data_IF_596389752998
#
_entry.id   IF_596389752998
#
_cell.length_a   1.000
_cell.length_b   1.000
_cell.length_c   1.000
_cell.angle_alpha   90.00
_cell.angle_beta   90.00
_cell.angle_gamma   90.00
#
_symmetry.space_group_name_H-M   'P 1'
#
loop_
_entity.id
_entity.type
_entity.pdbx_description
1 polymer ?
#
# COMPACT_ATOMS: atom_id res chain seq x y z
N UNK A 1 53.49 -65.39 -3.52
CA UNK A 1 53.36 -66.63 -4.34
C UNK A 1 52.60 -65.83 -5.50
N UNK A 2 52.51 -65.88 -6.73
CA UNK A 2 52.60 -64.76 -7.59
C UNK A 2 52.24 -65.07 -9.32
N UNK A 3 52.57 -63.36 -9.43
CA UNK A 3 52.49 -63.22 -11.17
C UNK A 3 51.02 -63.51 -11.64
N UNK A 4 50.58 -62.43 -12.73
CA UNK A 4 51.15 -61.68 -13.75
C UNK A 4 50.70 -60.67 -14.18
N UNK A 5 51.54 -59.89 -14.59
CA UNK A 5 50.96 -58.75 -15.53
C UNK A 5 50.84 -59.09 -16.97
N UNK A 6 49.88 -58.05 -17.39
CA UNK A 6 50.27 -57.75 -19.18
C UNK A 6 48.80 -56.45 -18.98
N UNK A 7 50.25 -55.94 -19.99
CA UNK A 7 49.60 -54.29 -20.45
C UNK A 7 49.46 -55.06 -22.18
N UNK A 8 48.68 -54.35 -22.69
CA UNK A 8 48.61 -53.73 -24.11
C UNK A 8 48.30 -52.51 -24.36
N UNK A 9 49.19 -51.49 -24.55
CA UNK A 9 49.22 -50.49 -25.66
C UNK A 9 47.99 -49.95 -25.81
N UNK A 10 48.42 -48.49 -25.84
CA UNK A 10 47.96 -47.14 -26.50
C UNK A 10 47.21 -47.36 -27.60
N UNK A 11 45.87 -46.65 -28.15
CA UNK A 11 45.43 -45.93 -29.38
C UNK A 11 45.22 -44.77 -28.97
N UNK A 12 46.10 -43.93 -29.54
CA UNK A 12 45.65 -42.08 -29.29
C UNK A 12 44.54 -41.70 -30.87
N UNK A 13 43.38 -41.97 -30.41
CA UNK A 13 42.32 -41.14 -30.99
C UNK A 13 42.16 -39.68 -30.89
N UNK A 14 42.79 -38.66 -31.73
CA UNK A 14 42.63 -37.41 -31.08
C UNK A 14 41.01 -37.00 -32.23
N UNK A 15 40.00 -37.24 -31.38
CA UNK A 15 38.43 -36.48 -31.79
C UNK A 15 38.68 -34.76 -31.50
N UNK A 16 38.79 -34.56 -32.80
CA UNK A 16 38.84 -32.97 -32.53
C UNK A 16 37.06 -32.34 -32.70
N UNK A 17 36.72 -31.62 -31.43
CA UNK A 17 35.87 -31.39 -30.84
C UNK A 17 35.33 -30.37 -31.62
N UNK A 18 34.44 -29.91 -32.39
CA UNK A 18 33.82 -28.25 -33.14
C UNK A 18 33.68 -27.91 -31.42
N UNK A 19 34.64 -26.40 -31.00
CA UNK A 19 33.59 -25.58 -30.34
C UNK A 19 32.45 -25.14 -31.19
N UNK A 20 31.71 -25.13 -30.76
CA UNK A 20 30.28 -24.69 -30.58
C UNK A 20 30.45 -23.57 -29.58
N UNK A 21 30.50 -22.33 -30.20
CA UNK A 21 30.42 -20.85 -29.72
C UNK A 21 29.06 -21.40 -28.96
N UNK A 22 28.95 -21.18 -27.56
CA UNK A 22 28.08 -21.24 -26.66
C UNK A 22 27.47 -19.46 -27.25
N UNK A 23 26.89 -18.90 -28.08
CA UNK A 23 26.20 -17.44 -27.91
C UNK A 23 25.45 -17.73 -26.38
N UNK A 24 25.76 -16.49 -26.19
CA UNK A 24 25.53 -15.93 -24.78
C UNK A 24 23.63 -16.12 -24.99
N UNK A 25 22.92 -16.74 -24.46
CA UNK A 25 21.89 -16.80 -23.77
C UNK A 25 22.08 -15.40 -23.10
N UNK A 26 21.66 -14.52 -23.97
CA UNK A 26 20.55 -13.31 -22.96
C UNK A 26 19.28 -13.84 -22.64
N UNK A 27 19.27 -13.65 -21.45
CA UNK A 27 18.26 -14.30 -21.25
C UNK A 27 17.08 -13.15 -21.81
N UNK A 28 16.18 -13.78 -22.30
CA UNK A 28 15.34 -12.61 -23.17
C UNK A 28 14.43 -12.11 -21.95
N UNK A 29 15.15 -11.06 -22.08
CA UNK A 29 13.93 -9.80 -21.07
C UNK A 29 12.54 -10.52 -21.51
N UNK A 30 11.35 -10.95 -20.85
CA UNK A 30 10.36 -11.13 -21.14
C UNK A 30 9.75 -9.72 -21.63
N UNK A 31 9.59 -9.46 -22.54
CA UNK A 31 9.25 -8.12 -23.22
C UNK A 31 7.63 -8.22 -22.86
N UNK A 32 6.99 -8.78 -22.63
CA UNK A 32 5.31 -8.81 -22.20
C UNK A 32 5.24 -9.10 -20.88
N UNK A 33 5.84 -8.40 -19.84
CA UNK A 33 5.46 -8.11 -18.55
C UNK A 33 5.79 -6.98 -17.95
N UNK A 34 4.95 -6.63 -16.93
CA UNK A 34 5.23 -5.20 -16.09
C UNK A 34 5.38 -6.07 -14.68
N UNK A 35 5.93 -5.26 -13.92
CA UNK A 35 6.24 -5.58 -12.59
C UNK A 35 5.75 -4.37 -11.50
N UNK A 36 4.33 -4.45 -10.82
CA UNK A 36 4.24 -3.52 -9.81
C UNK A 36 4.90 -3.92 -8.34
N UNK A 37 5.08 -2.77 -7.91
CA UNK A 37 5.54 -3.10 -6.23
C UNK A 37 4.18 -1.79 -5.37
N UNK A 38 3.54 -2.75 -5.05
CA UNK A 38 2.11 -1.73 -4.06
C UNK A 38 2.36 -1.69 -2.38
N UNK A 39 1.64 -0.89 -2.25
CA UNK A 39 1.16 -1.30 -0.86
C UNK A 39 0.20 -2.25 -0.74
N UNK A 40 -0.12 -2.83 0.07
CA UNK A 40 -0.93 -3.78 0.15
C UNK A 40 -2.74 -3.27 0.52
N UNK A 41 -3.60 -3.51 0.20
CA UNK A 41 -4.82 -3.54 0.42
C UNK A 41 -5.96 -3.35 -1.10
N UNK A 42 -5.32 -3.29 -2.20
CA UNK A 42 -6.38 -3.24 -3.23
C UNK A 42 -6.35 -5.10 -4.30
N UNK A 43 -5.64 -5.65 -3.84
CA UNK A 43 -5.86 -7.24 -4.13
C UNK A 43 -6.69 -7.84 -3.29
N UNK A 44 -7.70 -8.89 -3.54
CA UNK A 44 -8.56 -9.12 -2.47
C UNK A 44 -7.95 -10.64 -1.98
N UNK A 45 -8.27 -11.09 -0.39
CA UNK A 45 -7.87 -12.28 -0.15
C UNK A 45 -8.06 -13.17 -0.77
N UNK A 46 -9.35 -13.55 -1.47
CA UNK A 46 -9.72 -14.67 -2.31
C UNK A 46 -9.16 -14.08 -4.05
N UNK A 47 -8.79 -13.26 -4.11
CA UNK A 47 -8.77 -12.87 -5.67
C UNK A 47 -10.30 -12.23 -6.30
N UNK A 48 -10.49 -11.60 -5.40
CA UNK A 48 -11.29 -10.43 -5.53
C UNK A 48 -11.57 -9.15 -5.25
N UNK A 49 -10.74 -8.72 -5.63
CA UNK A 49 -10.03 -7.07 -5.47
C UNK A 49 -10.14 -6.71 -6.46
N UNK A 50 -9.67 -4.94 -6.07
CA UNK A 50 -9.69 -3.81 -7.39
C UNK A 50 -8.49 -4.48 -8.35
N UNK A 51 -7.45 -4.90 -7.76
CA UNK A 51 -6.26 -5.05 -8.95
C UNK A 51 -6.69 -6.81 -9.26
N UNK A 52 -7.14 -7.70 -8.34
CA UNK A 52 -7.69 -9.07 -9.59
C UNK A 52 -8.10 -8.85 -10.70
N UNK A 53 -9.29 -7.73 -10.72
CA UNK A 53 -10.36 -7.23 -12.05
C UNK A 53 -9.19 -6.79 -12.94
N UNK A 54 -8.72 -5.61 -12.48
CA UNK A 54 -7.84 -4.33 -13.10
C UNK A 54 -6.73 -5.06 -14.26
N UNK A 55 -6.10 -6.00 -13.33
CA UNK A 55 -4.60 -7.00 -13.99
C UNK A 55 -5.09 -7.99 -15.24
N UNK A 56 -6.22 -8.96 -14.52
CA UNK A 56 -7.02 -9.57 -15.55
C UNK A 56 -7.63 -8.98 -17.05
N UNK A 57 -8.02 -8.15 -16.63
CA UNK A 57 -8.95 -6.95 -17.89
C UNK A 57 -7.29 -6.64 -18.93
N UNK A 58 -6.31 -5.88 -17.54
CA UNK A 58 -4.60 -5.54 -18.37
C UNK A 58 -4.49 -6.49 -19.26
N UNK A 59 -4.31 -7.72 -18.86
CA UNK A 59 -3.80 -9.02 -19.33
C UNK A 59 -4.29 -9.63 -20.49
N UNK A 60 -5.41 -9.56 -20.46
CA UNK A 60 -6.66 -10.04 -21.59
C UNK A 60 -6.65 -8.90 -22.59
N UNK A 61 -6.67 -7.88 -22.33
CA UNK A 61 -6.35 -7.05 -23.66
C UNK A 61 -4.85 -6.37 -24.56
N UNK A 62 -3.80 -6.52 -23.90
CA UNK A 62 -2.72 -6.42 -24.29
C UNK A 62 -2.29 -7.88 -24.25
N UNK A 63 -2.48 -8.72 -23.54
CA UNK A 63 -1.22 -9.83 -23.44
C UNK A 63 0.10 -9.69 -22.63
N UNK A 64 0.07 -8.71 -22.01
CA UNK A 64 1.30 -8.29 -20.71
C UNK A 64 0.32 -9.08 -19.96
N UNK A 65 1.65 -9.54 -18.50
CA UNK A 65 1.43 -10.26 -17.70
C UNK A 65 2.05 -9.39 -16.56
N UNK A 66 1.14 -9.37 -15.53
CA UNK A 66 1.54 -8.29 -14.51
C UNK A 66 2.09 -8.93 -13.33
N UNK A 67 3.19 -9.08 -12.73
CA UNK A 67 4.07 -9.33 -11.78
C UNK A 67 3.38 -8.20 -10.54
N UNK A 68 3.04 -8.77 -9.80
CA UNK A 68 2.94 -8.35 -8.46
C UNK A 68 3.72 -8.22 -7.41
N UNK A 69 4.13 -7.35 -6.30
CA UNK A 69 4.92 -7.04 -5.38
C UNK A 69 4.17 -6.50 -4.46
N UNK A 70 3.81 -7.34 -3.11
CA UNK A 70 3.11 -6.17 -1.67
C UNK A 70 3.72 -6.64 -0.63
N UNK A 71 3.89 -5.20 -0.10
CA UNK A 71 4.32 -4.92 0.84
C UNK A 71 3.86 -3.60 1.73
N UNK A 72 4.07 -2.96 2.96
CA UNK A 72 3.93 -1.82 3.63
C UNK A 72 4.71 -0.78 2.42
N UNK A 73 3.96 0.25 2.84
CA UNK A 73 4.14 1.35 2.25
C UNK A 73 5.24 1.94 1.58
N UNK A 74 6.16 2.05 2.91
CA UNK A 74 7.56 2.28 3.35
C UNK A 74 8.41 1.23 3.23
N UNK A 75 7.92 -0.11 2.99
CA UNK A 75 8.72 -0.98 2.96
C UNK A 75 8.93 -1.10 1.03
N UNK A 76 8.06 -0.50 0.35
CA UNK A 76 8.20 -0.91 -1.08
C UNK A 76 9.37 0.47 -1.55
N UNK A 77 9.06 1.40 -0.95
CA UNK A 77 9.78 2.43 -1.41
C UNK A 77 11.09 2.29 -0.91
N UNK A 78 11.41 1.81 0.44
CA UNK A 78 13.14 1.44 1.09
C UNK A 78 13.04 0.48 -0.09
N UNK A 79 12.50 -0.10 -0.64
CA UNK A 79 12.80 -1.44 -1.95
C UNK A 79 13.68 -0.94 -3.23
N UNK A 80 12.48 0.12 -3.55
CA UNK A 80 12.75 0.76 -4.98
C UNK A 80 14.29 1.60 -4.34
N UNK A 81 14.51 2.40 -3.59
CA UNK A 81 15.52 2.68 -3.28
C UNK A 81 16.71 1.96 -2.95
N UNK A 82 16.53 0.69 -2.37
CA UNK A 82 18.09 0.04 -2.41
C UNK A 82 17.52 -0.49 -4.16
N UNK A 83 17.06 -0.63 -5.27
CA UNK A 83 17.03 -1.40 -6.30
C UNK A 83 17.46 0.19 -7.53
N UNK A 84 17.46 1.59 -7.03
CA UNK A 84 17.33 2.33 -7.68
C UNK A 84 18.30 2.40 -9.05
N UNK A 85 19.77 1.75 -8.63
CA UNK A 85 20.27 1.66 -10.14
C UNK A 85 20.83 0.36 -10.69
N UNK A 86 19.27 -0.46 -10.49
CA UNK A 86 19.03 -1.58 -11.54
C UNK A 86 17.82 -1.87 -10.67
N UNK A 87 16.69 -0.99 -11.01
CA UNK A 87 15.82 -0.97 -10.75
C UNK A 87 14.40 -2.48 -11.22
N UNK A 88 13.61 -3.08 -10.46
CA UNK A 88 13.32 -4.46 -10.75
C UNK A 88 11.97 -3.66 -10.60
N UNK A 89 11.00 -2.87 -10.49
CA UNK A 89 9.94 -2.53 -10.83
C UNK A 89 9.23 -1.89 -11.92
N UNK A 90 8.55 -2.01 -12.67
CA UNK A 90 8.03 -0.68 -13.84
C UNK A 90 7.21 0.21 -13.10
N UNK A 91 6.25 -0.11 -12.58
CA UNK A 91 5.21 0.84 -11.49
C UNK A 91 5.33 0.89 -9.95
N UNK A 92 5.55 1.67 -9.52
CA UNK A 92 5.36 1.95 -7.74
C UNK A 92 4.00 2.93 -7.65
N UNK A 93 3.10 1.70 -6.66
CA UNK A 93 2.02 2.12 -5.91
C UNK A 93 2.32 1.93 -4.10
N UNK A 94 2.13 3.75 -4.02
CA UNK A 94 1.80 3.61 -2.22
C UNK A 94 1.11 4.96 -1.89
N UNK A 95 0.94 5.14 -0.27
CA UNK A 95 0.18 5.92 0.14
C UNK A 95 1.05 6.93 0.33
N UNK A 96 0.70 8.27 0.55
CA UNK A 96 1.43 9.29 1.65
C UNK A 96 2.12 9.36 2.39
N UNK A 97 2.83 9.67 3.01
CA UNK A 97 3.63 10.52 2.53
C UNK A 97 4.86 9.87 1.22
N UNK A 98 4.78 8.37 1.23
CA UNK A 98 5.74 7.50 0.79
C UNK A 98 5.95 7.98 -0.95
N UNK A 99 4.67 8.18 -1.16
CA UNK A 99 4.47 8.82 -2.78
C UNK A 99 5.32 9.91 -3.15
N UNK A 100 5.43 11.01 -2.23
CA UNK A 100 6.29 12.40 -2.16
C UNK A 100 7.63 11.49 -1.65
N UNK A 101 8.05 11.29 -0.95
CA UNK A 101 9.13 10.50 -0.42
C UNK A 101 10.05 9.98 -1.92
N UNK A 102 9.30 9.27 -2.50
CA UNK A 102 9.79 8.45 -4.31
C UNK A 102 10.07 9.15 -5.46
N UNK A 103 9.01 10.28 -5.02
CA UNK A 103 9.43 11.63 -5.95
C UNK A 103 10.49 12.55 -5.73
N UNK A 104 11.06 12.82 -4.71
CA UNK A 104 12.17 13.49 -3.71
C UNK A 104 13.81 12.41 -4.61
N UNK A 105 13.19 11.61 -3.84
CA UNK A 105 14.45 10.63 -3.78
C UNK A 105 14.42 10.42 -5.75
N UNK A 106 13.95 10.71 -6.18
CA UNK A 106 14.07 10.41 -8.38
C UNK A 106 13.87 9.09 -8.40
N UNK A 107 12.78 8.34 -7.47
CA UNK A 107 12.32 6.92 -7.82
C UNK A 107 11.28 7.11 -9.58
N UNK A 108 10.68 8.28 -9.18
CA UNK A 108 9.44 8.20 -10.07
C UNK A 108 10.08 9.10 -11.24
N UNK A 109 9.63 8.87 -12.95
CA UNK A 109 9.92 9.46 -13.42
C UNK A 109 8.20 10.27 -14.20
N UNK A 110 8.58 11.20 -15.00
CA UNK A 110 7.49 11.72 -16.06
C UNK A 110 6.57 10.97 -16.62
N UNK A 111 5.41 11.01 -16.32
CA UNK A 111 4.56 10.44 -17.35
C UNK A 111 3.06 11.09 -16.82
N UNK A 112 2.21 11.47 -17.92
CA UNK A 112 0.80 11.59 -18.02
C UNK A 112 -0.44 10.21 -18.09
N UNK A 113 -0.64 9.84 -17.19
CA UNK A 113 -1.63 8.92 -17.90
C UNK A 113 -3.04 8.92 -18.69
N UNK A 114 -3.49 8.23 -19.42
CA UNK A 114 -4.39 8.98 -20.23
C UNK A 114 -5.95 9.13 -18.60
N UNK A 115 -6.04 9.87 -18.64
CA UNK A 115 -7.22 10.23 -17.77
C UNK A 115 -6.84 10.81 -16.88
N UNK A 116 -5.85 11.44 -16.60
CA UNK A 116 -5.09 11.86 -15.20
C UNK A 116 -5.54 13.30 -15.19
N UNK A 117 -5.85 14.40 -16.11
CA UNK A 117 -6.61 15.18 -16.38
C UNK A 117 -7.58 15.38 -15.44
N UNK A 118 -8.87 14.41 -15.13
CA UNK A 118 -10.04 14.05 -14.68
C UNK A 118 -9.56 14.11 -13.17
N UNK A 119 -8.27 13.25 -12.44
CA UNK A 119 -7.87 13.54 -11.28
C UNK A 119 -7.70 14.80 -10.34
N UNK A 120 -7.84 14.82 -9.34
CA UNK A 120 -7.62 16.41 -8.64
C UNK A 120 -6.62 16.79 -8.69
N UNK A 121 -5.99 17.86 -8.47
CA UNK A 121 -5.03 18.77 -8.85
C UNK A 121 -3.89 18.56 -7.23
N UNK A 122 -5.03 18.10 -6.23
CA UNK A 122 -4.48 17.95 -4.82
C UNK A 122 -3.87 16.16 -4.72
N UNK A 123 -4.53 15.50 -5.64
CA UNK A 123 -4.34 13.73 -5.59
C UNK A 123 -3.40 13.28 -6.87
N UNK A 124 -2.62 14.60 -7.34
CA UNK A 124 -1.39 14.04 -7.92
C UNK A 124 0.09 14.64 -8.39
N UNK A 125 1.02 14.54 -8.15
CA UNK A 125 2.14 15.44 -8.61
C UNK A 125 2.07 16.81 -9.71
N UNK A 126 2.35 17.98 -9.32
CA UNK A 126 2.41 19.14 -10.06
C UNK A 126 3.66 18.95 -11.46
N UNK A 127 4.18 18.26 -11.41
CA UNK A 127 5.82 17.70 -11.77
C UNK A 127 5.35 16.41 -12.65
N UNK A 128 4.07 15.80 -12.79
CA UNK A 128 3.50 14.83 -13.44
C UNK A 128 4.35 13.16 -12.86
N UNK A 129 5.12 13.38 -12.31
CA UNK A 129 5.74 12.00 -11.46
C UNK A 129 4.85 10.92 -10.86
N UNK A 130 3.37 11.72 -10.22
CA UNK A 130 1.98 10.35 -9.57
C UNK A 130 1.17 10.62 -9.51
N UNK A 131 0.17 9.90 -9.68
CA UNK A 131 -1.29 10.23 -9.39
C UNK A 131 -2.07 9.33 -9.30
N UNK A 132 -2.97 9.92 -7.77
CA UNK A 132 -3.68 8.77 -7.39
C UNK A 132 -4.26 7.83 -8.78
N UNK A 133 -4.63 6.63 -8.14
CA UNK A 133 -5.08 5.37 -9.09
C UNK A 133 -6.65 4.90 -8.01
N UNK A 134 -6.55 5.26 -6.62
CA UNK A 134 -8.02 5.07 -5.74
C UNK A 134 -7.80 5.76 -4.75
N UNK A 135 -8.86 6.81 -4.54
CA UNK A 135 -8.88 7.34 -3.47
C UNK A 135 -9.38 7.15 -2.10
N UNK A 136 -9.15 6.89 -0.65
CA UNK A 136 -8.90 6.55 0.18
C UNK A 136 -9.12 7.49 1.25
N UNK A 137 -9.67 7.21 2.67
CA UNK A 137 -9.45 7.99 3.81
C UNK A 137 -8.94 6.84 4.81
N UNK A 138 -8.43 7.60 5.65
CA UNK A 138 -7.60 7.02 7.25
C UNK A 138 -8.99 7.03 7.78
N UNK A 139 -8.80 5.78 8.63
CA UNK A 139 -9.50 5.17 9.62
C UNK A 139 -9.42 3.85 10.75
N UNK A 140 -10.42 3.78 11.49
CA UNK A 140 -9.68 2.53 12.38
C UNK A 140 -10.98 1.71 12.26
N UNK A 141 -10.76 0.35 12.69
CA UNK A 141 -11.79 -1.45 12.81
C UNK A 141 -11.67 -0.90 14.34
N UNK A 142 -13.14 -1.51 14.23
CA UNK A 142 -13.01 -2.26 15.66
C UNK A 142 -14.19 -3.53 15.50
N UNK A 143 -14.46 -4.60 16.39
CA UNK A 143 -14.54 -5.35 16.68
C UNK A 143 -16.24 -5.70 17.05
N UNK A 144 -17.20 -5.69 16.33
CA UNK A 144 -18.70 -5.09 16.49
C UNK A 144 -19.29 -6.00 17.24
N UNK A 145 -18.88 -7.31 17.55
CA UNK A 145 -19.37 -8.90 18.03
C UNK A 145 -19.22 -8.33 19.53
N UNK A 146 -17.37 -7.69 19.61
CA UNK A 146 -17.55 -7.36 21.68
C UNK A 146 -17.34 -6.37 21.67
N UNK A 147 -17.27 -5.14 21.00
CA UNK A 147 -17.84 -3.58 20.93
C UNK A 147 -19.16 -3.19 20.61
N UNK A 148 -20.39 -3.77 21.72
CA UNK A 148 -21.77 -2.91 21.09
C UNK A 148 -21.70 -1.66 20.57
N UNK A 149 -20.73 -0.46 21.14
CA UNK A 149 -20.61 0.46 20.11
C UNK A 149 -18.82 0.71 19.90
N UNK A 150 -18.50 1.07 18.12
CA UNK A 150 -17.24 1.44 18.33
C UNK A 150 -16.65 2.83 19.54
N UNK A 151 -15.94 3.01 19.81
CA UNK A 151 -14.88 3.92 20.45
C UNK A 151 -15.13 5.21 19.19
N UNK A 152 -15.47 6.30 19.93
CA UNK A 152 -15.86 7.74 19.88
C UNK A 152 -14.60 8.55 19.58
N UNK A 153 -13.71 8.50 20.88
CA UNK A 153 -12.72 9.47 20.78
C UNK A 153 -11.65 8.52 20.92
N UNK A 154 -10.11 9.42 21.21
CA UNK A 154 -8.89 8.76 20.95
C UNK A 154 -9.01 8.79 22.68
N UNK A 155 -9.27 9.70 23.56
CA UNK A 155 -9.52 9.54 24.59
C UNK A 155 -9.33 8.21 25.52
N UNK A 156 -11.03 7.30 24.56
CA UNK A 156 -11.57 6.06 25.22
C UNK A 156 -11.03 4.68 25.06
N UNK A 157 -9.75 5.12 23.80
CA UNK A 157 -8.44 4.18 23.30
C UNK A 157 -7.64 4.21 24.70
N UNK A 158 -7.63 5.03 25.52
CA UNK A 158 -6.92 4.75 26.81
C UNK A 158 -7.41 4.03 27.76
N UNK A 159 -8.97 3.46 27.82
CA UNK A 159 -9.59 2.88 28.92
C UNK A 159 -8.52 1.21 28.80
N UNK A 160 -8.60 0.59 30.22
CA UNK A 160 -7.94 -0.85 30.56
C UNK A 160 -8.57 -1.96 29.65
N UNK A 161 -9.52 -1.52 28.89
CA UNK A 161 -10.61 -2.62 28.43
C UNK A 161 -9.42 -2.80 27.13
N UNK A 162 -8.53 -2.01 26.76
CA UNK A 162 -8.23 -2.47 25.31
C UNK A 162 -6.77 -2.80 25.30
N UNK A 163 -6.32 -2.85 26.92
CA UNK A 163 -4.67 -3.56 27.17
C UNK A 163 -5.26 -4.65 26.19
N UNK A 164 -3.65 -4.88 25.78
CA UNK A 164 -3.44 -6.04 25.06
C UNK A 164 -4.52 -6.35 24.05
N UNK A 165 -5.33 -5.60 23.28
CA UNK A 165 -6.08 -5.57 22.47
C UNK A 165 -7.01 -4.23 21.66
N UNK A 166 -5.32 -4.02 21.30
CA UNK A 166 -5.12 -2.76 20.70
C UNK A 166 -4.08 -2.85 19.54
N UNK A 167 -4.45 -2.34 18.72
CA UNK A 167 -3.08 -2.61 17.46
C UNK A 167 -3.00 -1.69 16.74
N UNK A 168 -2.08 -0.70 16.29
CA UNK A 168 -1.73 0.02 15.08
C UNK A 168 -0.44 -0.79 14.42
N UNK A 169 -0.29 -0.34 13.13
CA UNK A 169 0.83 -0.72 12.01
C UNK A 169 1.73 0.48 12.67
N UNK A 170 3.25 -0.18 12.25
CA UNK A 170 4.19 0.81 12.57
C UNK A 170 4.47 1.89 11.94
N UNK A 171 4.26 3.22 12.20
CA UNK A 171 4.88 4.28 11.74
C UNK A 171 6.12 4.43 10.96
N UNK A 172 6.38 4.64 9.98
CA UNK A 172 7.61 4.51 8.48
C UNK A 172 7.60 3.23 8.09
N UNK A 173 6.89 2.29 8.49
CA UNK A 173 7.31 1.42 7.68
C UNK A 173 5.76 0.83 6.73
N UNK A 174 4.55 1.06 7.50
CA UNK A 174 3.11 1.01 6.80
C UNK A 174 2.69 2.45 6.57
N UNK A 175 1.68 2.48 5.26
CA UNK A 175 1.30 3.66 5.75
C UNK A 175 0.32 4.42 6.17
N UNK A 176 -0.59 3.21 6.81
CA UNK A 176 -1.78 3.78 8.27
C UNK A 176 -0.75 3.68 9.57
N UNK A 177 0.10 3.38 9.25
CA UNK A 177 0.70 3.49 10.73
C UNK A 177 1.43 4.86 10.83
N UNK A 178 1.70 5.56 9.56
CA UNK A 178 2.31 6.74 9.66
C UNK A 178 0.83 7.59 9.51
N UNK A 179 -0.18 6.95 8.98
CA UNK A 179 -1.12 8.13 9.11
C UNK A 179 -1.58 7.98 10.47
N UNK A 180 -1.02 7.15 11.53
CA UNK A 180 -2.05 7.32 13.10
C UNK A 180 -1.41 8.58 13.26
N UNK A 181 0.21 8.87 13.08
CA UNK A 181 1.24 9.85 13.61
C UNK A 181 0.16 11.27 13.13
N UNK A 182 -0.07 11.49 12.03
CA UNK A 182 -0.49 12.48 10.95
C UNK A 182 -1.84 13.02 11.65
N UNK A 183 -2.49 12.03 11.87
CA UNK A 183 -3.90 11.67 12.50
C UNK A 183 -3.81 12.73 13.86
N UNK A 184 -2.83 11.77 14.85
CA UNK A 184 -2.73 12.33 16.22
C UNK A 184 -2.37 13.67 15.95
N UNK A 185 -0.80 13.74 15.22
CA UNK A 185 -0.44 15.48 15.67
C UNK A 185 -1.70 16.61 15.25
N UNK A 186 -2.43 16.44 14.05
CA UNK A 186 -3.47 16.73 14.07
C UNK A 186 -4.59 16.99 15.11
N UNK A 187 -5.23 16.20 15.61
CA UNK A 187 -6.18 16.22 17.01
C UNK A 187 -5.58 16.50 17.93
N UNK A 188 -4.55 16.62 18.27
CA UNK A 188 -3.90 17.04 19.37
C UNK A 188 -3.20 18.21 19.52
N UNK A 189 -2.91 18.79 18.25
CA UNK A 189 -3.09 20.13 17.78
C UNK A 189 -1.26 20.59 18.18
N UNK A 190 -0.07 18.93 17.40
CA UNK A 190 0.85 19.06 17.56
C UNK A 190 1.93 17.96 17.52
N UNK A 191 2.90 17.80 17.02
CA UNK A 191 3.69 16.86 17.21
C UNK A 191 3.94 16.59 18.99
N UNK A 192 4.27 17.56 19.48
CA UNK A 192 4.59 17.05 21.11
C UNK A 192 3.09 16.57 21.92
N UNK A 193 1.72 17.35 21.93
CA UNK A 193 1.05 16.26 22.49
C UNK A 193 0.36 14.97 21.85
N UNK A 194 0.95 14.90 20.62
CA UNK A 194 0.45 13.55 19.78
C UNK A 194 1.29 12.45 20.20
N UNK A 195 2.97 12.84 20.80
CA UNK A 195 3.73 11.83 21.23
C UNK A 195 3.33 11.52 22.51
N UNK A 196 3.08 12.71 24.00
CA UNK A 196 1.92 12.43 24.77
C UNK A 196 0.98 11.39 25.12
N UNK A 197 -0.31 11.54 23.89
CA UNK A 197 -0.75 10.42 23.68
C UNK A 197 -0.61 9.37 23.63
N UNK A 198 0.52 9.18 22.36
CA UNK A 198 0.34 7.74 21.80
C UNK A 198 1.52 7.08 22.75
N UNK A 199 2.48 7.65 23.77
CA UNK A 199 3.36 7.18 24.94
C UNK A 199 2.08 6.41 25.60
N UNK A 200 1.03 7.04 25.94
CA UNK A 200 0.00 6.66 26.88
C UNK A 200 -0.91 5.26 26.05
N UNK A 201 -1.09 5.47 24.34
CA UNK A 201 -1.59 4.61 24.03
C UNK A 201 -1.45 3.24 23.88
N UNK A 202 0.19 3.65 23.92
CA UNK A 202 0.79 2.60 23.87
C UNK A 202 1.02 1.17 24.99
N UNK A 203 0.48 1.47 26.51
CA UNK A 203 0.21 1.11 27.34
C UNK A 203 -0.64 -0.18 26.68
N UNK A 204 -1.73 -0.25 25.68
CA UNK A 204 -3.37 -1.07 25.17
C UNK A 204 -2.49 -1.46 24.03
N UNK A 205 -1.61 -1.17 23.76
CA UNK A 205 -0.96 -1.73 22.04
C UNK A 205 -0.07 -2.86 22.26
N UNK A 206 -0.42 -4.04 21.56
CA UNK A 206 0.23 -5.37 21.12
C UNK A 206 1.37 -5.22 21.13
N UNK A 207 2.19 -3.93 20.12
CA UNK A 207 3.04 -4.24 19.49
C UNK A 207 3.51 -4.02 17.81
N UNK A 208 4.57 -4.12 17.03
CA UNK A 208 4.35 -3.43 15.92
C UNK A 208 3.56 -4.13 14.77
N UNK A 209 3.09 -3.85 13.98
CA UNK A 209 2.70 -4.57 12.76
C UNK A 209 3.55 -3.74 11.33
N UNK A 210 3.94 -4.51 10.45
CA UNK A 210 4.73 -4.10 8.94
C UNK A 210 3.60 -4.06 8.34
N UNK A 211 2.06 -4.89 8.57
CA UNK A 211 1.33 -4.26 7.29
C UNK A 211 0.08 -4.18 8.79
N UNK A 212 -1.16 -3.32 7.75
CA UNK A 212 -2.41 -2.95 8.31
C UNK A 212 -2.79 -3.71 7.84
N UNK A 213 -3.21 -4.06 6.79
CA UNK A 213 -4.24 -5.37 6.00
C UNK A 213 -4.11 -7.00 6.56
N UNK A 214 -3.26 -6.96 7.83
CA UNK A 214 -2.72 -8.38 8.75
C UNK A 214 -3.78 -7.96 10.29
N UNK A 215 -4.23 -6.66 10.61
CA UNK A 215 -4.77 -6.49 11.38
C UNK A 215 -6.35 -6.73 11.38
N UNK A 216 -7.31 -6.40 10.23
CA UNK A 216 -8.48 -6.47 10.29
C UNK A 216 -9.18 -8.37 10.59
N UNK A 217 -8.45 -9.36 9.92
CA UNK A 217 -8.71 -10.91 10.32
C UNK A 217 -8.53 -11.01 12.16
N UNK A 218 -7.50 -10.23 12.81
CA UNK A 218 -7.47 -10.14 14.31
C UNK A 218 -8.35 -9.32 15.09
N UNK A 219 -8.70 -8.64 14.09
CA UNK A 219 -10.16 -7.68 14.73
C UNK A 219 -11.26 -8.23 14.63
N UNK A 220 -11.84 -9.11 13.27
CA UNK A 220 -12.70 -10.29 13.29
C UNK A 220 -12.72 -11.04 14.10
N UNK A 221 -11.80 -11.81 14.59
CA UNK A 221 -12.03 -12.78 15.27
C UNK A 221 -11.70 -12.65 16.96
N UNK A 222 -11.77 -11.25 17.26
CA UNK A 222 -12.22 -10.92 18.68
C UNK A 222 -10.32 -11.37 19.43
N UNK A 223 -9.23 -11.31 18.21
CA UNK A 223 -7.97 -11.31 19.03
C UNK A 223 -7.69 -9.60 19.29
N UNK A 224 -7.64 -8.86 18.78
CA UNK A 224 -7.90 -7.06 19.09
C UNK A 224 -9.64 -6.20 18.95
N UNK A 225 -9.64 -6.06 19.98
CA UNK A 225 -10.91 -5.26 19.91
C UNK A 225 -10.97 -3.55 18.78
N UNK A 226 -9.65 -3.23 18.62
CA UNK A 226 -9.43 -1.95 17.92
C UNK A 226 -8.10 -1.92 16.91
N UNK A 227 -7.93 -1.98 16.10
CA UNK A 227 -6.99 -1.43 15.05
C UNK A 227 -6.96 -0.24 14.44
N UNK A 228 -5.84 0.21 13.78
CA UNK A 228 -6.06 1.29 12.71
C UNK A 228 -6.52 0.43 11.21
N UNK A 229 -6.48 1.37 10.33
CA UNK A 229 -7.08 0.70 8.96
C UNK A 229 -7.06 1.99 8.13
N UNK A 230 -7.70 1.68 6.85
CA UNK A 230 -8.53 2.99 5.91
C UNK A 230 -9.78 2.79 5.46
N UNK A 231 -10.35 3.39 5.08
CA UNK A 231 -11.81 3.20 4.42
C UNK A 231 -11.97 1.78 3.50
N UNK A 232 -11.22 1.99 2.60
CA UNK A 232 -11.02 1.27 1.22
C UNK A 232 -10.76 -0.52 1.77
N UNK A 233 -9.65 -0.37 2.16
CA UNK A 233 -9.34 -2.02 2.20
C UNK A 233 -10.00 -2.52 3.35
N UNK A 234 -10.46 -1.79 4.15
CA UNK A 234 -11.35 -2.80 5.72
C UNK A 234 -12.64 -2.42 5.11
N UNK A 235 -13.25 -1.76 4.22
CA UNK A 235 -14.52 -2.05 3.62
C UNK A 235 -15.04 -2.78 2.61
N UNK A 236 -13.73 -3.29 2.31
CA UNK A 236 -13.90 -4.55 1.27
C UNK A 236 -13.40 -5.99 1.90
N UNK A 237 -12.59 -5.49 3.14
CA UNK A 237 -12.67 -6.60 3.93
C UNK A 237 -13.29 -7.04 4.84
N UNK A 238 -14.57 -6.23 5.24
CA UNK A 238 -16.04 -6.37 6.10
C UNK A 238 -17.06 -7.19 5.59
N UNK A 239 -16.84 -7.62 3.89
CA UNK A 239 -17.55 -8.34 3.35
C UNK A 239 -17.28 -9.85 3.72
N UNK A 240 -16.23 -10.46 3.80
CA UNK A 240 -16.07 -11.46 4.52
C UNK A 240 -15.40 -11.74 5.99
N UNK A 241 -15.61 -10.34 6.33
CA UNK A 241 -15.10 -10.24 7.88
C UNK A 241 -16.62 -9.60 8.56
N UNK A 242 -17.44 -10.59 8.91
CA UNK A 242 -19.10 -9.93 9.26
C UNK A 242 -18.76 -9.21 10.81
N UNK A 243 -17.71 -9.72 11.64
CA UNK A 243 -17.34 -8.67 13.07
C UNK A 243 -16.67 -7.01 12.68
N UNK A 244 -16.12 -6.96 11.71
CA UNK A 244 -15.38 -5.79 11.21
C UNK A 244 -16.52 -4.72 11.26
N UNK A 245 -15.95 -3.41 12.35
CA UNK A 245 -16.83 -2.16 11.99
C UNK A 245 -15.78 -1.01 11.47
N UNK A 246 -15.80 -0.48 10.75
CA UNK A 246 -15.07 1.11 10.72
C UNK A 246 -15.52 2.38 11.35
N UNK A 247 -14.71 3.33 11.64
CA UNK A 247 -14.83 4.29 12.42
C UNK A 247 -13.65 5.30 12.66
N UNK A 248 -14.02 7.26 13.13
CA UNK A 248 -12.95 7.69 13.25
C UNK A 248 -13.00 7.86 14.19
N UNK A 249 -11.79 8.43 14.89
CA UNK A 249 -11.83 9.29 16.45
C UNK A 249 -11.95 10.22 15.98
N UNK A 250 -12.49 11.26 17.36
CA UNK A 250 -12.44 12.33 17.24
C UNK A 250 -11.95 12.57 18.83
N UNK A 251 -12.27 14.37 18.95
CA UNK A 251 -10.77 14.70 20.06
C UNK A 251 -12.49 14.52 21.33
N UNK A 252 -12.59 14.34 22.59
CA UNK A 252 -13.86 14.58 23.62
C UNK A 252 -14.67 15.91 23.05
N UNK A 253 -15.55 15.77 22.77
CA UNK A 253 -16.49 17.18 22.37
C UNK A 253 -16.25 17.24 21.21
N UNK A 254 -15.35 17.34 20.23
CA UNK A 254 -15.25 16.90 18.99
C UNK A 254 -16.30 16.44 18.09
N UNK A 255 -15.82 16.80 16.75
CA UNK A 255 -16.01 15.66 15.67
C UNK A 255 -15.17 14.75 15.01
N UNK A 256 -15.55 13.68 14.29
CA UNK A 256 -14.60 12.56 13.87
C UNK A 256 -14.08 13.59 12.82
N UNK A 257 -13.00 13.43 12.65
CA UNK A 257 -11.66 13.75 11.27
C UNK A 257 -11.40 12.94 10.39
N UNK A 258 -11.23 12.51 9.31
CA UNK A 258 -9.85 11.95 8.77
C UNK A 258 -9.07 12.94 7.79
N UNK A 259 -8.67 12.44 6.90
CA UNK A 259 -7.98 13.00 5.28
C UNK A 259 -7.81 11.73 4.77
N UNK A 260 -7.16 12.44 3.81
CA UNK A 260 -7.04 11.50 2.31
C UNK A 260 -5.62 10.87 2.46
N UNK A 261 -5.72 9.52 1.96
CA UNK A 261 -4.78 8.49 2.10
C UNK A 261 -4.68 7.83 0.51
N UNK A 262 -4.97 8.63 -0.62
CA UNK A 262 -4.60 8.18 -1.61
C UNK A 262 -4.36 6.91 -2.37
N UNK A 263 -4.31 5.43 -3.18
CA UNK A 263 -3.35 4.56 -3.26
C UNK A 263 -2.78 5.74 -4.58
N UNK A 264 -1.58 5.73 -4.65
CA UNK A 264 -0.83 7.12 -5.99
C UNK A 264 -0.10 5.95 -6.58
N UNK A 265 0.19 5.58 -8.10
CA UNK A 265 0.77 5.65 -8.97
C UNK A 265 1.85 6.32 -9.72
N UNK A 266 3.22 5.93 -9.66
CA UNK A 266 4.28 6.86 -10.53
C UNK A 266 5.13 5.67 -11.71
N UNK A 267 5.62 6.07 -12.82
CA UNK A 267 6.28 5.36 -13.67
C UNK A 267 7.84 5.53 -12.59
N UNK A 268 8.50 4.03 -12.57
CA UNK A 268 10.02 4.13 -12.00
C UNK A 268 10.89 4.61 -12.69
N UNK A 269 11.72 5.35 -12.54
CA UNK A 269 13.12 5.90 -13.71
C UNK A 269 13.80 4.78 -13.44
N UNK A 270 14.09 4.05 -14.87
CA UNK A 270 15.18 3.55 -15.45
C UNK A 270 14.28 2.04 -15.04
N UNK A 271 12.40 1.64 -15.69
CA UNK A 271 11.69 0.72 -15.49
C UNK A 271 12.46 0.06 -16.41
N UNK A 272 12.58 -1.63 -16.24
CA UNK A 272 13.00 -2.72 -17.38
C UNK A 272 11.84 -2.74 -18.30
N UNK A 273 10.61 -2.24 -18.34
CA UNK A 273 9.62 -2.27 -18.86
C UNK A 273 8.89 -1.34 -19.19
N UNK A 274 9.33 -0.27 -19.35
CA UNK A 274 9.16 1.14 -19.26
C UNK A 274 7.58 1.40 -20.13
N UNK A 275 7.30 0.62 -21.20
CA UNK A 275 6.28 1.13 -22.09
C UNK A 275 5.01 0.35 -21.44
N UNK A 276 5.35 -0.97 -21.03
CA UNK A 276 4.45 -1.75 -20.59
C UNK A 276 3.62 -0.92 -18.75
N UNK A 277 4.68 -0.32 -18.09
CA UNK A 277 4.63 -0.21 -16.97
C UNK A 277 3.29 1.58 -17.47
N UNK A 278 3.51 2.40 -18.29
CA UNK A 278 2.67 3.70 -19.13
C UNK A 278 1.50 2.88 -19.41
N UNK A 279 1.26 1.35 -20.23
CA UNK A 279 0.10 0.90 -20.95
C UNK A 279 -0.75 0.75 -19.65
N UNK A 280 0.04 -0.13 -18.25
CA UNK A 280 -0.84 -0.17 -17.01
C UNK A 280 -1.17 0.99 -16.40
N UNK A 281 -0.30 2.15 -16.32
CA UNK A 281 -0.77 3.43 -15.57
C UNK A 281 -2.03 3.69 -16.29
N UNK A 282 -2.86 3.63 -17.52
CA UNK A 282 -3.35 3.73 -19.14
C UNK A 282 -4.67 3.32 -18.14
N UNK A 283 -4.32 2.21 -17.81
CA UNK A 283 -5.52 1.21 -17.87
C UNK A 283 -6.28 1.30 -16.71
N UNK A 284 -5.39 1.45 -15.87
CA UNK A 284 -6.01 1.80 -14.23
C UNK A 284 -6.67 2.89 -13.86
N UNK A 285 -6.09 4.55 -14.85
CA UNK A 285 -7.22 5.54 -14.65
C UNK A 285 -8.25 5.21 -15.90
N UNK A 286 -8.18 4.14 -17.02
CA UNK A 286 -9.65 4.01 -17.75
C UNK A 286 -10.60 4.19 -16.65
N UNK A 287 -11.69 5.22 -17.62
CA UNK A 287 -13.29 4.88 -16.92
C UNK A 287 -13.92 3.36 -16.92
N UNK A 288 -13.34 2.13 -17.30
CA UNK A 288 -13.82 1.24 -16.78
C UNK A 288 -13.04 0.56 -15.31
N UNK A 289 -11.72 0.76 -15.64
CA UNK A 289 -11.01 0.24 -14.57
C UNK A 289 -11.64 1.50 -13.37
N UNK A 290 -11.80 2.32 -13.38
CA UNK A 290 -12.53 3.44 -12.11
C UNK A 290 -13.90 3.15 -11.78
N UNK A 291 -14.25 2.85 -12.41
CA UNK A 291 -15.80 2.61 -12.42
C UNK A 291 -15.93 1.14 -11.05
N UNK A 292 -15.14 0.22 -11.79
CA UNK A 292 -14.82 -1.21 -10.36
C UNK A 292 -14.39 -0.52 -9.33
N UNK A 293 -13.70 0.96 -9.09
CA UNK A 293 -12.96 1.07 -7.68
C UNK A 293 -13.78 0.91 -6.32
N UNK A 294 -14.98 1.36 -6.88
CA UNK A 294 -16.20 1.05 -5.69
C UNK A 294 -16.92 -0.23 -5.71
N UNK A 295 -17.26 -0.91 -6.51
CA UNK A 295 -17.81 -2.21 -7.09
C UNK A 295 -17.41 -3.17 -6.63
N UNK A 296 -15.99 -3.20 -6.76
CA UNK A 296 -15.11 -3.95 -6.43
C UNK A 296 -14.23 -3.97 -5.33
N UNK A 297 -13.44 -3.09 -5.49
CA UNK A 297 -12.22 -2.34 -4.74
C UNK A 297 -13.11 -1.78 -3.08
N UNK A 298 -13.75 -1.33 -3.14
CA UNK A 298 -14.50 -0.73 -2.06
C UNK A 298 -13.71 0.43 -1.75
N UNK A 299 -13.43 1.25 -2.58
CA UNK A 299 -12.79 2.66 -2.53
C UNK A 299 -13.33 3.65 -3.60
N UNK A 300 -12.63 4.38 -3.20
CA UNK A 300 -13.39 6.06 -4.34
C UNK A 300 -12.14 5.89 -5.39
N UNK A 301 -13.28 6.16 -6.65
CA UNK A 301 -12.55 6.48 -8.36
C UNK A 301 -11.48 7.83 -7.68
N UNK A 302 -10.61 7.69 -8.52
CA UNK A 302 -9.40 8.52 -8.40
C UNK A 302 -10.08 10.19 -9.43
N UNK A 303 -10.48 9.66 -10.43
CA UNK A 303 -11.09 10.29 -11.37
C UNK A 303 -12.65 11.09 -11.26
N UNK A 304 -12.95 12.20 -11.31
CA UNK A 304 -13.92 12.79 -10.77
C UNK A 304 -15.21 12.94 -11.60
N UNK A 305 -14.62 12.55 -13.12
CA UNK A 305 -15.82 12.36 -13.69
C UNK A 305 -16.42 10.87 -14.08
N UNK A 306 -16.34 10.13 -13.19
CA UNK A 306 -16.22 8.56 -12.62
C UNK A 306 -17.56 9.22 -11.38
N UNK A 307 -18.90 8.91 -12.15
CA UNK A 307 -20.08 8.42 -10.99
C UNK A 307 -20.22 7.55 -10.32
N UNK A 308 -20.02 6.97 -9.52
CA UNK A 308 -20.46 5.75 -8.47
C UNK A 308 -21.61 5.90 -8.23
N UNK A 309 -22.55 4.81 -8.47
CA UNK A 309 -23.80 5.20 -8.09
C UNK A 309 -24.65 3.40 -7.48
N UNK A 310 -23.33 2.45 -7.50
CA UNK A 310 -23.47 1.07 -7.19
C UNK A 310 -23.87 1.10 -5.25
N UNK A 311 -24.12 0.35 -4.94
CA UNK A 311 -24.31 -0.40 -3.62
C UNK A 311 -23.10 0.24 -2.55
N UNK A 312 -22.05 -0.09 -2.77
CA UNK A 312 -21.13 -0.08 -2.61
C UNK A 312 -20.52 1.33 -2.10
N UNK A 313 -20.63 2.47 -3.31
CA UNK A 313 -20.77 4.49 -3.38
C UNK A 313 -21.34 4.36 -2.45
N UNK A 314 -22.49 4.00 -2.69
CA UNK A 314 -23.78 4.59 -1.79
C UNK A 314 -23.41 4.23 -0.04
N UNK A 315 -22.55 3.24 0.10
CA UNK A 315 -22.23 2.75 1.91
C UNK A 315 -21.60 3.48 2.21
N UNK A 316 -20.19 3.66 1.32
CA UNK A 316 -18.84 4.66 1.67
C UNK A 316 -19.51 5.35 1.76
N UNK A 317 -20.15 6.65 0.70
CA UNK A 317 -20.40 7.95 1.40
C UNK A 317 -21.40 8.06 2.46
N UNK A 318 -22.23 7.18 2.97
CA UNK A 318 -22.78 7.24 4.17
C UNK A 318 -21.95 7.03 5.05
N UNK A 319 -20.69 6.20 5.18
CA UNK A 319 -19.93 6.43 6.14
C UNK A 319 -18.94 7.35 6.83
N UNK A 320 -18.71 7.80 5.64
CA UNK A 320 -18.26 9.50 5.70
C UNK A 320 -19.68 10.59 6.10
N UNK A 321 -20.67 10.07 6.17
CA UNK A 321 -21.52 11.04 6.50
C UNK A 321 -20.71 12.31 7.86
N UNK A 322 -20.55 13.15 8.34
CA UNK A 322 -20.38 13.85 9.31
C UNK A 322 -18.93 13.83 9.69
N UNK A 323 -18.20 13.27 9.09
CA UNK A 323 -17.32 13.00 9.61
C UNK A 323 -16.00 14.21 8.44
N UNK A 324 -15.27 14.79 9.35
CA UNK A 324 -14.81 16.40 8.59
C UNK A 324 -13.11 15.88 8.01
N UNK A 325 -12.87 16.01 6.63
CA UNK A 325 -11.86 15.50 5.89
C UNK A 325 -11.06 17.11 6.16
N UNK A 326 -9.80 16.71 6.92
CA UNK A 326 -8.40 17.95 6.61
C UNK A 326 -7.35 17.83 5.79
N UNK A 327 -7.11 18.68 5.40
CA UNK A 327 -5.54 18.45 4.18
C UNK A 327 -4.61 18.58 4.87
N UNK A 328 -3.74 17.50 5.14
CA UNK A 328 -2.57 17.24 5.72
C UNK A 328 -1.55 18.34 4.77
N UNK A 329 -0.42 19.16 6.14
CA UNK A 329 0.78 19.59 4.76
C UNK A 329 1.31 17.80 4.37
N UNK A 330 1.22 18.05 3.55
CA UNK A 330 2.35 16.98 2.45
C UNK A 330 3.94 16.78 2.58
N UNK A 331 4.07 18.38 2.36
CA UNK A 331 5.75 19.14 2.24
C UNK A 331 5.88 18.91 3.67
N UNK A 332 5.59 19.73 4.73
CA UNK A 332 6.06 19.41 5.59
C UNK A 332 6.49 18.03 6.65
N UNK A 333 5.49 17.08 5.86
CA UNK A 333 5.71 15.91 6.53
C UNK A 333 6.65 14.83 5.47
N UNK A 334 6.48 15.22 4.47
CA UNK A 334 7.44 14.41 3.53
C UNK A 334 9.13 14.94 4.23
N UNK A 335 9.02 16.22 4.06
CA UNK A 335 10.07 16.44 4.80
C UNK A 335 10.91 16.43 6.46
N UNK A 336 10.00 16.04 7.13
CA UNK A 336 10.00 15.68 9.01
C UNK A 336 9.93 14.36 9.08
N UNK A 337 9.30 13.35 7.86
CA UNK A 337 9.14 12.14 8.66
C UNK A 337 9.74 11.50 9.00
N UNK A 338 11.24 11.28 9.02
CA UNK A 338 12.26 10.88 9.72
C UNK A 338 11.74 10.75 11.07
N UNK A 339 12.28 12.47 11.21
CA UNK A 339 11.74 13.03 12.85
C UNK A 339 10.27 12.44 13.24
N UNK A 340 9.44 12.56 12.49
CA UNK A 340 8.26 12.09 13.80
C UNK A 340 8.13 10.93 13.83
N UNK A 341 8.69 10.11 13.25
CA UNK A 341 8.98 8.67 13.62
C UNK A 341 10.26 8.22 14.34
N UNK A 342 11.23 8.99 14.38
CA UNK A 342 12.04 8.92 15.77
C UNK A 342 11.25 9.33 17.09
N UNK A 343 10.64 10.44 16.79
CA UNK A 343 10.07 10.81 17.92
C UNK A 343 8.64 9.87 18.78
N UNK A 344 8.55 9.65 17.52
CA UNK A 344 7.27 8.05 17.94
C UNK A 344 8.32 7.41 18.89
N UNK A 345 9.22 6.61 18.55
CA UNK A 345 9.40 5.31 18.86
C UNK A 345 10.18 5.87 20.18
N UNK A 346 11.26 7.34 20.22
CA UNK A 346 11.18 7.20 21.67
C UNK A 346 10.29 7.45 22.58
N UNK A 347 9.39 7.73 22.59
CA UNK A 347 8.31 8.12 23.29
C UNK A 347 7.46 6.58 23.48
N UNK A 348 7.32 6.04 22.82
CA UNK A 348 7.03 4.57 22.56
C UNK A 348 7.76 3.70 23.17
N UNK A 349 9.23 4.03 22.92
CA UNK A 349 9.98 2.88 23.09
C UNK A 349 10.00 1.56 22.55
N UNK A 350 9.61 1.93 20.61
CA UNK A 350 9.74 1.02 19.95
C UNK A 350 11.22 1.26 19.22
#
# INVERSE_FOLDING_TARGET
MPRNAVKPLAALCVLALPLTACGGNSAASDENVVTVYSADGLRGENGDGWYDQVFEDFEKETGIEVEYVEGGSGEMVQRAVREKRNPQADVLVTLPPFIQQADTKGLLQKYAPKGVDRVSGADKAANGTWTAVVNNYFGFIHNKKELKHAPTTWEELLDGRYENKLQYSTPGVAGDGTAVLIKAMHDFGGEKQAMEYLKKLQANNVGPSASTGKLAPKVDKGELLVANGDVQMNYAQSKSMPNLGIWFPAREGGKPTTFALPYAAGLVTGAPHTENGKKLLDHMLSQKAQQQVSEIGGGFAARQDVKATDANALALTRLMDGVEVFEPDWDDIEENLTSYVDSWKEATGN
#
